data_IF_699722149725
#
_entry.id   IF_699722149725
#
_cell.length_a   1.000
_cell.length_b   1.000
_cell.length_c   1.000
_cell.angle_alpha   90.00
_cell.angle_beta   90.00
_cell.angle_gamma   90.00
#
_symmetry.space_group_name_H-M   'P 1'
#
loop_
_entity.id
_entity.type
_entity.pdbx_description
1 polymer ?
#
# COMPACT_ATOMS: atom_id res chain seq x y z
N UNK A 1 -47.18 -27.52 -12.91
CA UNK A 1 -46.95 -25.83 -12.74
C UNK A 1 -46.14 -25.59 -13.59
N UNK A 2 -46.72 -23.61 -13.84
CA UNK A 2 -46.15 -23.40 -14.74
C UNK A 2 -45.33 -21.96 -14.52
N UNK A 3 -43.73 -22.25 -15.19
CA UNK A 3 -43.08 -20.98 -14.69
C UNK A 3 -43.07 -19.93 -15.81
N UNK A 4 -42.96 -18.96 -16.04
CA UNK A 4 -42.64 -17.82 -17.13
C UNK A 4 -41.15 -17.61 -17.42
N UNK A 5 -40.76 -18.21 -18.40
CA UNK A 5 -39.57 -18.00 -18.98
C UNK A 5 -39.10 -17.06 -20.13
N UNK A 6 -38.82 -16.21 -19.99
CA UNK A 6 -37.98 -15.33 -20.75
C UNK A 6 -36.84 -15.93 -21.66
N UNK A 7 -37.42 -16.05 -23.24
CA UNK A 7 -36.41 -16.24 -24.22
C UNK A 7 -35.12 -15.11 -24.72
N UNK A 8 -34.11 -15.64 -25.00
CA UNK A 8 -33.44 -14.68 -25.70
C UNK A 8 -33.80 -13.57 -26.61
N UNK A 9 -34.95 -13.27 -27.42
CA UNK A 9 -35.98 -12.68 -27.68
C UNK A 9 -36.56 -11.54 -26.95
N UNK A 10 -36.75 -11.86 -25.70
CA UNK A 10 -37.34 -11.26 -24.46
C UNK A 10 -38.76 -11.09 -24.24
N UNK A 11 -39.58 -11.92 -24.90
CA UNK A 11 -41.06 -12.74 -24.57
C UNK A 11 -40.87 -13.86 -24.10
N UNK A 12 -41.93 -13.54 -22.80
CA UNK A 12 -42.61 -14.30 -22.02
C UNK A 12 -43.23 -15.53 -22.69
N UNK A 13 -42.77 -16.64 -21.90
CA UNK A 13 -43.69 -17.93 -22.48
C UNK A 13 -43.83 -18.43 -21.36
N UNK A 14 -44.99 -19.30 -21.09
CA UNK A 14 -45.51 -19.92 -19.95
C UNK A 14 -45.51 -21.48 -20.28
N UNK A 15 -44.07 -22.20 -19.60
CA UNK A 15 -43.50 -23.36 -19.88
C UNK A 15 -44.18 -24.25 -18.95
N UNK A 16 -44.77 -25.33 -18.55
CA UNK A 16 -45.05 -26.11 -17.60
C UNK A 16 -43.65 -27.06 -17.21
N UNK A 17 -43.77 -27.12 -15.72
CA UNK A 17 -42.98 -27.52 -14.94
C UNK A 17 -42.74 -29.33 -15.43
N UNK A 18 -43.29 -29.61 -15.83
CA UNK A 18 -43.14 -31.41 -16.01
C UNK A 18 -42.53 -31.44 -16.98
N UNK A 19 -42.18 -30.38 -17.88
CA UNK A 19 -41.43 -30.52 -19.21
C UNK A 19 -39.75 -29.82 -19.07
N UNK A 20 -40.32 -28.69 -17.85
CA UNK A 20 -39.02 -27.78 -17.98
C UNK A 20 -37.85 -28.65 -17.59
N UNK A 21 -36.41 -28.37 -18.14
CA UNK A 21 -35.37 -28.89 -17.36
C UNK A 21 -34.75 -27.90 -16.64
N UNK A 22 -34.68 -27.96 -15.22
CA UNK A 22 -34.31 -27.13 -14.12
C UNK A 22 -32.83 -27.41 -13.77
N UNK A 23 -32.03 -26.31 -14.03
CA UNK A 23 -30.48 -26.20 -13.89
C UNK A 23 -30.82 -25.18 -12.58
N UNK A 24 -30.06 -26.33 -11.71
CA UNK A 24 -29.82 -25.11 -10.48
C UNK A 24 -27.97 -24.87 -10.79
N UNK A 25 -28.01 -23.66 -10.92
CA UNK A 25 -26.88 -22.91 -11.04
C UNK A 25 -26.41 -22.52 -9.49
N UNK A 26 -25.45 -23.16 -8.65
CA UNK A 26 -24.86 -22.22 -7.50
C UNK A 26 -24.07 -21.27 -7.79
N UNK A 27 -23.97 -19.67 -8.03
CA UNK A 27 -22.89 -19.19 -7.97
C UNK A 27 -22.44 -18.86 -7.02
N UNK A 28 -21.41 -18.95 -6.63
CA UNK A 28 -20.39 -18.43 -5.57
C UNK A 28 -20.49 -16.64 -5.74
N UNK A 29 -20.54 -16.29 -4.48
CA UNK A 29 -20.93 -14.59 -4.58
C UNK A 29 -19.87 -14.29 -3.04
N UNK A 30 -19.10 -13.33 -3.41
CA UNK A 30 -18.64 -12.69 -1.67
C UNK A 30 -19.24 -11.57 -1.99
N UNK A 31 -19.53 -10.91 -0.77
CA UNK A 31 -20.30 -10.11 0.11
C UNK A 31 -19.24 -8.90 0.19
N UNK A 32 -19.21 -7.81 -0.50
CA UNK A 32 -18.09 -6.65 -0.70
C UNK A 32 -18.90 -5.54 0.29
N UNK A 33 -20.05 -5.50 0.00
CA UNK A 33 -20.82 -4.77 0.48
C UNK A 33 -20.73 -3.06 1.72
N UNK A 34 -19.77 -3.84 2.80
CA UNK A 34 -19.40 -2.80 3.69
C UNK A 34 -17.99 -2.67 3.52
N UNK A 35 -17.41 -3.19 2.71
CA UNK A 35 -15.89 -3.09 2.36
C UNK A 35 -15.40 -2.33 1.06
N UNK A 36 -16.31 -1.49 0.44
CA UNK A 36 -16.32 -0.97 -0.77
C UNK A 36 -17.32 0.25 -0.59
N UNK A 37 -16.58 1.61 -1.33
CA UNK A 37 -17.35 2.71 -1.73
C UNK A 37 -17.50 2.76 -3.12
N UNK A 38 -18.54 2.01 -3.48
CA UNK A 38 -19.01 2.01 -4.99
C UNK A 38 -19.53 3.44 -5.34
N UNK A 39 -19.32 4.34 -6.37
CA UNK A 39 -19.96 5.31 -6.55
C UNK A 39 -19.99 5.83 -8.18
N UNK A 40 -21.60 5.54 -8.49
CA UNK A 40 -22.07 5.17 -9.79
C UNK A 40 -23.40 5.14 -9.67
N UNK A 41 -24.14 5.52 -10.81
CA UNK A 41 -25.62 6.04 -10.93
C UNK A 41 -26.11 4.36 -12.30
N UNK A 42 -25.15 3.84 -12.79
CA UNK A 42 -25.53 2.91 -13.73
C UNK A 42 -24.75 1.45 -13.03
N UNK A 43 -25.45 0.36 -13.35
CA UNK A 43 -24.82 -0.81 -12.68
C UNK A 43 -23.42 -1.42 -13.35
N UNK A 44 -23.48 -0.99 -14.70
CA UNK A 44 -22.16 -0.91 -15.27
C UNK A 44 -21.08 -0.10 -14.55
N UNK A 45 -20.94 1.35 -13.73
CA UNK A 45 -20.17 2.06 -13.39
C UNK A 45 -20.02 1.17 -11.97
N UNK A 46 -20.81 0.85 -11.54
CA UNK A 46 -20.91 0.16 -10.45
C UNK A 46 -19.83 -1.50 -10.50
N UNK A 47 -20.14 -1.82 -11.42
CA UNK A 47 -18.98 -3.21 -11.79
C UNK A 47 -17.78 -2.78 -11.98
N UNK A 48 -17.96 -2.06 -12.68
CA UNK A 48 -15.88 -1.13 -13.24
C UNK A 48 -15.44 -1.05 -11.92
N UNK A 49 -15.98 0.02 -11.11
CA UNK A 49 -16.02 0.37 -9.47
C UNK A 49 -15.32 -0.81 -8.67
N UNK A 50 -16.02 -1.54 -8.56
CA UNK A 50 -16.09 -2.65 -7.63
C UNK A 50 -14.90 -3.79 -8.27
N UNK A 51 -14.46 -3.94 -9.44
CA UNK A 51 -13.87 -4.73 -9.74
C UNK A 51 -12.27 -4.01 -10.03
N UNK A 52 -12.29 -2.60 -9.73
CA UNK A 52 -11.09 -2.00 -9.57
C UNK A 52 -10.52 -1.72 -8.48
N UNK A 53 -11.55 -1.90 -7.53
CA UNK A 53 -11.51 -1.75 -5.79
C UNK A 53 -10.58 -3.17 -5.71
N UNK A 54 -11.26 -4.28 -6.15
CA UNK A 54 -10.84 -6.22 -6.15
C UNK A 54 -9.60 -5.86 -6.28
N UNK A 55 -9.26 -5.42 -7.95
CA UNK A 55 -7.99 -5.47 -7.85
C UNK A 55 -6.88 -4.69 -7.86
N UNK A 56 -7.50 -3.56 -6.87
CA UNK A 56 -6.43 -2.88 -5.64
C UNK A 56 -6.43 -3.63 -4.57
N UNK A 57 -7.33 -3.87 -3.98
CA UNK A 57 -7.67 -5.02 -3.12
C UNK A 57 -6.66 -7.04 -3.13
N UNK A 58 -6.53 -6.92 -4.60
CA UNK A 58 -6.01 -8.29 -4.97
C UNK A 58 -4.77 -8.27 -5.54
N UNK A 59 -4.29 -6.79 -6.05
CA UNK A 59 -2.91 -6.64 -6.53
C UNK A 59 -2.48 -5.71 -6.06
N UNK A 60 -2.44 -5.10 -5.02
CA UNK A 60 -0.88 -3.75 -4.62
C UNK A 60 -0.32 -3.69 -5.98
N UNK A 61 -0.60 -2.05 -6.76
CA UNK A 61 0.14 -1.68 -7.74
C UNK A 61 1.29 -1.69 -7.15
N UNK A 62 2.55 -1.72 -7.87
CA UNK A 62 3.84 -1.47 -8.35
C UNK A 62 4.21 -0.49 -7.38
N UNK A 63 4.90 0.15 -6.64
CA UNK A 63 5.68 1.59 -6.17
C UNK A 63 7.17 1.30 -6.50
N UNK A 64 7.78 2.33 -7.43
CA UNK A 64 8.94 3.01 -7.60
C UNK A 64 9.18 4.13 -6.72
N UNK A 65 10.16 4.05 -6.66
CA UNK A 65 11.01 5.40 -5.85
C UNK A 65 12.19 5.17 -6.91
N UNK A 66 12.03 6.87 -7.18
CA UNK A 66 13.19 7.62 -7.95
C UNK A 66 13.80 8.16 -6.95
N UNK A 67 15.15 8.30 -6.63
CA UNK A 67 16.10 8.57 -5.73
C UNK A 67 16.46 9.88 -6.23
N UNK A 68 16.65 10.22 -7.41
CA UNK A 68 17.22 11.38 -8.25
C UNK A 68 15.79 12.54 -8.62
N UNK A 69 15.17 11.63 -8.58
CA UNK A 69 13.82 13.04 -8.64
C UNK A 69 12.73 13.18 -7.35
N UNK A 70 13.20 12.70 -6.48
CA UNK A 70 12.53 12.56 -4.96
C UNK A 70 11.52 12.24 -5.29
N UNK A 71 10.66 11.61 -6.07
CA UNK A 71 9.49 10.87 -6.57
C UNK A 71 8.99 9.28 -5.83
N UNK A 72 7.97 9.00 -5.06
CA UNK A 72 7.58 8.02 -4.92
C UNK A 72 6.37 7.74 -5.88
N UNK A 73 6.18 6.59 -7.11
CA UNK A 73 5.14 6.45 -8.35
C UNK A 73 4.35 5.59 -7.96
N UNK A 74 3.37 5.26 -8.02
CA UNK A 74 1.81 4.17 -7.64
C UNK A 74 1.02 3.96 -8.62
N UNK A 75 1.18 3.39 -9.31
CA UNK A 75 -0.25 3.34 -10.65
C UNK A 75 -0.09 4.87 -11.04
N UNK A 76 -0.91 5.80 -11.35
CA UNK A 76 -1.19 6.93 -12.10
C UNK A 76 -0.39 7.93 -11.34
N UNK A 77 -0.32 8.06 -9.75
CA UNK A 77 0.03 8.64 -9.16
C UNK A 77 1.87 8.66 -9.08
N UNK A 78 2.17 10.34 -8.77
CA UNK A 78 3.41 10.75 -8.50
C UNK A 78 3.33 11.53 -7.19
N UNK A 79 4.36 11.05 -5.85
CA UNK A 79 3.90 11.96 -4.91
C UNK A 79 5.36 12.44 -4.76
N UNK A 80 5.60 13.86 -4.72
CA UNK A 80 7.19 14.49 -4.18
C UNK A 80 7.43 14.41 -2.87
N UNK A 81 8.59 13.95 -2.50
CA UNK A 81 8.90 14.21 -1.19
C UNK A 81 10.29 15.28 -0.79
N UNK A 82 10.06 15.82 0.34
CA UNK A 82 11.56 15.97 0.70
C UNK A 82 12.34 15.50 0.67
N UNK A 83 13.87 15.51 0.54
CA UNK A 83 15.09 14.46 0.24
C UNK A 83 15.22 13.93 1.79
N UNK A 84 15.19 14.20 2.85
CA UNK A 84 14.72 14.01 4.60
C UNK A 84 13.57 13.07 4.53
N UNK A 85 12.75 13.45 4.01
CA UNK A 85 11.53 12.29 4.07
C UNK A 85 11.50 11.40 3.34
N UNK A 86 12.08 11.86 2.27
CA UNK A 86 11.96 9.94 0.84
C UNK A 86 13.47 9.55 1.53
N UNK A 87 14.14 9.60 2.23
CA UNK A 87 15.39 9.06 2.62
C UNK A 87 15.08 7.79 3.93
N UNK A 88 13.78 8.82 4.77
CA UNK A 88 13.23 7.72 5.84
C UNK A 88 12.20 6.75 5.26
N UNK A 89 11.66 7.42 4.23
CA UNK A 89 10.54 6.33 3.72
C UNK A 89 11.24 5.04 3.05
N UNK A 90 12.50 5.37 2.24
CA UNK A 90 13.09 4.07 1.73
C UNK A 90 13.89 3.21 2.78
N UNK A 91 14.30 4.23 4.18
CA UNK A 91 14.43 2.70 5.08
C UNK A 91 13.26 2.22 5.76
N UNK A 92 12.20 2.42 5.34
CA UNK A 92 11.36 1.39 6.04
C UNK A 92 11.04 0.79 4.66
N UNK A 93 11.11 1.01 3.47
CA UNK A 93 11.14 0.17 2.54
C UNK A 93 12.05 -0.93 2.28
N UNK A 94 13.47 -0.53 2.97
CA UNK A 94 14.57 -1.50 3.12
C UNK A 94 14.51 -2.62 4.02
N UNK A 95 13.72 -1.51 5.16
CA UNK A 95 13.39 -2.78 6.17
C UNK A 95 12.30 -3.98 5.97
N UNK A 96 11.53 -3.86 4.96
CA UNK A 96 10.50 -4.96 4.58
C UNK A 96 11.42 -5.70 3.46
N UNK A 97 12.24 -5.24 2.62
CA UNK A 97 13.10 -6.02 1.70
C UNK A 97 14.25 -6.93 1.68
N UNK A 98 14.95 -6.11 2.24
CA UNK A 98 16.00 -6.31 2.94
C UNK A 98 16.15 -6.94 4.26
N UNK A 99 15.93 -6.73 5.43
CA UNK A 99 15.58 -7.09 6.40
C UNK A 99 14.61 -7.90 7.47
N UNK A 100 13.52 -8.21 6.31
CA UNK A 100 12.37 -8.92 7.23
C UNK A 100 12.60 -10.31 7.81
N UNK A 101 12.20 -10.48 8.40
CA UNK A 101 12.74 -11.90 9.34
C UNK A 101 11.72 -13.23 8.78
N UNK A 102 11.15 -12.78 7.46
CA UNK A 102 10.98 -13.96 6.21
C UNK A 102 10.93 -13.72 5.18
N UNK A 103 12.79 -13.59 4.92
CA UNK A 103 13.08 -13.76 3.59
C UNK A 103 12.38 -14.05 2.73
N UNK A 104 11.85 -15.57 2.44
CA UNK A 104 11.39 -16.05 1.38
C UNK A 104 10.27 -15.84 1.30
N UNK A 105 9.24 -15.53 2.14
CA UNK A 105 8.23 -15.05 1.83
C UNK A 105 8.00 -14.34 0.24
N UNK A 106 7.17 -14.52 -0.41
CA UNK A 106 6.49 -13.70 -1.51
C UNK A 106 5.49 -12.57 -1.21
N UNK A 107 4.63 -12.89 -0.23
CA UNK A 107 3.88 -12.15 0.19
C UNK A 107 3.48 -11.74 1.54
N UNK A 108 3.56 -10.32 1.88
CA UNK A 108 3.57 -10.27 3.12
C UNK A 108 2.29 -10.07 3.86
N UNK A 109 0.93 -9.58 3.33
CA UNK A 109 0.22 -9.39 3.78
C UNK A 109 -0.34 -8.69 4.97
N UNK A 110 -0.89 -8.90 6.26
CA UNK A 110 -1.04 -8.11 7.18
C UNK A 110 0.26 -8.32 8.29
N UNK A 111 1.57 -8.83 7.69
CA UNK A 111 2.63 -9.33 8.76
C UNK A 111 3.04 -7.95 9.04
N UNK A 112 3.20 -7.72 10.16
CA UNK A 112 4.33 -6.56 10.79
C UNK A 112 5.57 -6.69 11.34
N UNK A 113 6.07 -8.00 11.28
CA UNK A 113 7.22 -8.58 11.98
C UNK A 113 8.47 -7.89 11.60
N UNK A 114 8.49 -7.17 10.62
CA UNK A 114 9.86 -6.72 10.15
C UNK A 114 9.66 -5.00 10.63
N UNK A 115 8.46 -4.33 11.51
CA UNK A 115 8.23 -3.20 11.67
C UNK A 115 9.15 -2.64 12.68
N UNK A 116 9.76 -1.65 13.13
CA UNK A 116 11.04 -1.20 14.24
C UNK A 116 10.61 -0.08 15.10
N UNK A 117 10.76 -0.31 15.75
CA UNK A 117 11.11 0.64 17.31
C UNK A 117 11.21 2.13 16.57
N UNK A 118 11.17 3.52 17.41
CA UNK A 118 11.60 4.17 17.37
C UNK A 118 13.49 4.47 17.68
N UNK A 119 13.35 4.54 18.84
CA UNK A 119 15.12 3.52 19.15
C UNK A 119 15.90 3.14 18.14
N UNK A 120 15.40 1.67 17.20
CA UNK A 120 15.97 0.89 16.15
C UNK A 120 16.36 1.76 15.38
N UNK A 121 15.15 2.75 15.07
CA UNK A 121 15.22 3.32 13.95
C UNK A 121 16.38 4.70 13.98
N UNK A 122 16.86 5.23 15.21
CA UNK A 122 17.36 6.37 15.88
C UNK A 122 19.06 5.81 15.70
N UNK A 123 19.23 4.46 15.56
CA UNK A 123 20.15 3.97 15.47
C UNK A 123 21.59 4.11 14.63
N UNK A 124 22.90 4.18 14.78
CA UNK A 124 23.88 5.30 14.09
C UNK A 124 23.98 4.24 12.59
N UNK A 125 23.55 2.86 12.73
CA UNK A 125 23.85 2.29 12.01
C UNK A 125 22.76 2.11 10.67
N UNK A 126 21.63 2.55 11.43
CA UNK A 126 20.44 2.54 10.41
C UNK A 126 20.93 4.17 9.83
N UNK A 127 21.41 5.08 10.60
CA UNK A 127 21.68 6.32 9.72
C UNK A 127 22.57 6.19 8.68
N UNK A 128 23.49 5.41 9.26
CA UNK A 128 24.50 5.02 7.69
C UNK A 128 23.95 4.15 6.56
N UNK A 129 23.03 3.63 6.95
CA UNK A 129 22.38 3.56 5.56
C UNK A 129 21.60 4.01 5.15
N UNK A 130 20.67 5.11 5.82
CA UNK A 130 20.01 6.22 5.33
C UNK A 130 21.03 7.39 4.42
N UNK A 131 22.20 7.65 5.08
CA UNK A 131 22.99 8.31 4.57
C UNK A 131 23.39 8.09 2.93
N UNK A 132 23.67 7.11 2.62
CA UNK A 132 24.13 5.90 1.33
C UNK A 132 22.81 6.37 0.47
N UNK A 133 21.66 6.28 0.86
CA UNK A 133 20.47 6.87 0.10
C UNK A 133 20.50 8.16 -0.51
N UNK A 134 20.40 8.83 0.83
CA UNK A 134 20.47 10.06 0.95
C UNK A 134 21.48 11.23 -0.15
N UNK A 135 22.99 10.36 -0.05
CA UNK A 135 23.56 10.99 -1.17
C UNK A 135 23.41 10.69 -2.71
N UNK A 136 22.79 9.78 -2.63
CA UNK A 136 22.06 9.99 -4.34
C UNK A 136 21.07 10.90 -4.27
N UNK A 137 19.97 10.63 -3.08
CA UNK A 137 19.23 12.05 -3.45
C UNK A 137 19.44 13.45 -3.45
N UNK A 138 20.53 13.22 -2.97
CA UNK A 138 21.27 14.84 -2.66
C UNK A 138 22.81 14.96 -2.92
N UNK A 139 23.48 15.72 -3.13
CA UNK A 139 24.59 16.03 -3.20
C UNK A 139 25.58 15.85 -2.17
N UNK A 140 26.38 15.38 -2.44
CA UNK A 140 27.31 14.85 -1.11
C UNK A 140 28.24 15.83 -0.11
N UNK A 141 28.11 17.00 -0.24
CA UNK A 141 27.98 17.89 0.95
C UNK A 141 27.08 17.78 1.79
N UNK A 142 25.92 17.69 1.23
CA UNK A 142 24.66 17.35 2.28
C UNK A 142 24.49 16.18 2.79
N UNK A 143 24.86 15.29 2.22
CA UNK A 143 25.03 13.83 2.90
C UNK A 143 26.30 14.02 4.24
N UNK A 144 26.92 14.32 3.60
CA UNK A 144 28.15 14.60 4.86
C UNK A 144 27.72 15.26 6.15
N UNK A 145 27.26 16.41 5.33
CA UNK A 145 26.55 17.76 6.42
C UNK A 145 25.45 16.73 7.83
N UNK A 146 24.54 15.64 6.87
CA UNK A 146 23.56 14.88 7.67
C UNK A 146 24.33 13.60 8.22
N UNK A 147 25.74 13.00 7.87
CA UNK A 147 26.41 12.15 8.64
C UNK A 147 26.84 13.09 9.79
N UNK A 148 27.55 14.34 9.85
CA UNK A 148 28.30 15.01 10.91
C UNK A 148 27.28 15.41 11.73
N UNK A 149 26.27 16.13 11.71
CA UNK A 149 24.82 16.36 12.41
C UNK A 149 24.29 15.29 13.35
N UNK A 150 24.65 14.20 12.93
CA UNK A 150 23.75 13.51 13.71
C UNK A 150 24.44 11.61 13.99
N UNK A 151 26.21 12.26 14.30
CA UNK A 151 27.05 10.86 14.42
C UNK A 151 26.91 9.75 15.50
N UNK A 152 25.81 10.20 16.72
CA UNK A 152 25.48 9.61 17.31
C UNK A 152 23.70 8.69 17.20
N UNK A 153 23.58 8.59 16.13
CA UNK A 153 22.31 8.48 15.39
C UNK A 153 21.09 9.85 15.63
N UNK A 154 20.27 9.42 14.61
CA UNK A 154 19.03 10.56 14.37
C UNK A 154 17.94 10.76 15.66
N UNK A 155 17.95 12.01 16.46
CA UNK A 155 17.13 12.17 17.56
C UNK A 155 15.28 11.57 16.93
N UNK A 156 15.31 10.96 18.28
CA UNK A 156 13.65 10.01 18.40
C UNK A 156 12.52 11.05 17.87
N UNK A 157 12.61 12.08 18.20
CA UNK A 157 11.62 13.49 17.95
C UNK A 157 11.45 13.96 16.90
N UNK A 158 12.70 13.72 16.19
CA UNK A 158 12.84 14.10 14.27
C UNK A 158 12.09 13.11 13.65
N UNK A 159 12.55 11.92 13.87
CA UNK A 159 11.98 10.62 13.21
C UNK A 159 10.40 10.60 13.56
N UNK A 160 9.80 10.82 14.63
CA UNK A 160 8.23 10.86 14.60
C UNK A 160 7.79 12.20 14.07
N UNK A 161 8.24 13.06 14.02
CA UNK A 161 8.04 14.34 13.24
C UNK A 161 7.86 14.22 11.97
N UNK A 162 9.14 13.19 11.15
CA UNK A 162 9.32 13.00 9.22
C UNK A 162 8.42 12.08 9.44
N UNK A 163 7.88 10.81 10.26
CA UNK A 163 6.67 9.45 9.91
C UNK A 163 5.45 10.76 9.82
N UNK A 164 4.97 11.72 10.58
CA UNK A 164 3.79 12.35 10.09
C UNK A 164 4.03 13.14 9.46
N UNK A 165 4.70 13.72 8.61
CA UNK A 165 5.24 14.70 7.84
C UNK A 165 4.79 14.01 6.28
N UNK A 166 5.45 12.66 6.93
CA UNK A 166 5.63 11.71 5.20
C UNK A 166 3.86 11.29 5.33
N UNK A 167 3.19 10.63 5.92
CA UNK A 167 1.82 10.16 6.41
C UNK A 167 1.18 11.66 5.43
N UNK A 168 1.11 12.69 5.81
CA UNK A 168 0.42 13.86 5.45
C UNK A 168 1.22 13.90 4.16
N UNK A 169 2.11 13.97 3.68
CA UNK A 169 2.13 14.38 2.13
C UNK A 169 1.88 13.07 1.03
N UNK A 170 1.66 11.72 1.92
CA UNK A 170 0.85 11.13 1.03
C UNK A 170 -0.41 11.04 1.23
N UNK A 171 -1.06 11.82 2.16
CA UNK A 171 -2.29 11.67 2.72
C UNK A 171 -2.95 13.13 1.19
N UNK A 172 -1.85 13.75 1.30
CA UNK A 172 -2.11 15.41 0.34
C UNK A 172 -2.14 14.93 -0.91
N UNK A 173 -1.32 14.09 -1.67
CA UNK A 173 -0.81 14.19 -2.87
C UNK A 173 -2.37 12.58 -3.50
N UNK A 174 -2.17 11.98 -2.67
CA UNK A 174 -3.27 10.90 -2.82
C UNK A 174 -4.74 10.57 -2.63
N UNK A 175 -5.93 10.94 -3.25
CA UNK A 175 -7.43 10.79 -3.23
C UNK A 175 -7.88 9.68 -3.10
N UNK A 176 -7.05 8.46 -3.12
CA UNK A 176 -7.22 6.82 -3.03
C UNK A 176 -7.14 6.82 -2.01
N UNK A 177 -8.26 6.34 -1.23
CA UNK A 177 -8.25 5.66 0.65
C UNK A 177 -7.63 4.62 0.62
N UNK A 178 -7.73 3.43 -0.41
CA UNK A 178 -7.18 2.10 -0.23
C UNK A 178 -5.87 2.04 -0.50
N UNK A 179 -5.52 3.04 -1.02
CA UNK A 179 -3.42 2.93 -1.53
C UNK A 179 -2.43 4.21 -0.19
N UNK A 180 -4.03 4.66 0.67
CA UNK A 180 -3.35 5.07 2.02
C UNK A 180 -3.20 4.00 2.69
N UNK A 181 -3.77 2.73 2.99
CA UNK A 181 -3.11 1.87 3.44
C UNK A 181 -1.71 1.04 3.41
N UNK A 182 -1.91 1.04 2.59
CA UNK A 182 -0.19 -0.01 2.11
C UNK A 182 0.88 0.92 2.52
N UNK A 183 0.55 2.53 1.87
CA UNK A 183 1.51 3.52 1.75
C UNK A 183 1.80 3.82 2.99
N UNK A 184 0.62 4.40 3.50
CA UNK A 184 1.12 5.54 5.18
C UNK A 184 1.83 4.83 5.84
N UNK A 185 3.15 4.79 6.75
CA UNK A 185 3.82 4.48 7.52
C UNK A 185 2.76 3.76 8.71
N UNK A 186 2.26 2.46 9.13
CA UNK A 186 1.67 2.30 9.93
C UNK A 186 2.20 1.85 11.22
N UNK A 187 1.98 2.27 12.90
CA UNK A 187 2.07 1.94 13.48
C UNK A 187 1.38 0.66 14.52
N UNK A 188 2.49 -0.36 15.06
CA UNK A 188 1.70 -1.39 15.82
C UNK A 188 2.11 -1.41 17.41
N UNK A 189 1.32 -1.36 18.22
CA UNK A 189 1.29 -1.42 19.31
C UNK A 189 1.67 -2.33 20.03
N UNK A 190 2.64 -2.99 20.54
CA UNK A 190 3.12 -4.55 20.97
C UNK A 190 4.18 -3.44 22.78
N UNK A 191 3.32 -4.01 23.67
CA UNK A 191 3.66 -4.01 24.94
C UNK A 191 4.32 -2.92 25.43
N UNK A 192 4.03 -1.84 25.89
CA UNK A 192 4.74 -0.58 26.41
C UNK A 192 5.61 -0.08 25.12
N UNK A 193 5.88 -0.60 23.69
CA UNK A 193 6.45 0.21 22.79
C UNK A 193 5.31 0.00 21.51
N UNK A 194 5.85 1.25 20.56
CA UNK A 194 5.62 1.47 19.36
C UNK A 194 6.51 1.32 17.97
N UNK A 195 5.74 0.31 17.22
CA UNK A 195 6.79 -0.01 16.15
C UNK A 195 6.11 0.42 14.64
N UNK A 196 7.15 0.68 13.64
CA UNK A 196 6.55 1.18 12.98
C UNK A 196 7.03 0.93 11.04
N UNK A 197 6.43 0.75 10.18
CA UNK A 197 6.53 0.17 9.07
C UNK A 197 5.62 0.79 8.38
N UNK A 198 5.74 -0.32 6.88
CA UNK A 198 4.56 0.19 5.90
C UNK A 198 4.29 -1.47 5.70
N UNK A 199 2.93 -1.29 4.71
CA UNK A 199 2.05 -2.58 4.87
C UNK A 199 2.29 -3.21 3.11
N UNK A 200 3.06 -2.82 2.27
CA UNK A 200 3.57 -3.04 0.69
C UNK A 200 4.32 -4.24 0.49
N UNK A 201 3.87 -5.37 -0.28
CA UNK A 201 4.03 -6.27 -0.68
C UNK A 201 5.98 -6.07 -0.98
N UNK A 202 6.74 -6.74 -0.77
CA UNK A 202 7.82 -6.74 -1.03
C UNK A 202 7.97 -6.90 -2.68
N UNK A 203 7.53 -8.28 -3.58
CA UNK A 203 8.01 -8.10 -4.90
C UNK A 203 7.25 -6.59 -5.43
N UNK A 204 6.46 -5.71 -4.83
CA UNK A 204 6.03 -4.48 -5.35
C UNK A 204 6.53 -3.21 -5.08
N UNK A 205 7.65 -3.41 -4.22
CA UNK A 205 8.77 -2.57 -4.30
C UNK A 205 9.80 -1.97 -4.98
N UNK A 206 10.35 -1.07 -5.47
CA UNK A 206 11.30 -0.89 -6.83
C UNK A 206 11.98 0.32 -6.13
N UNK A 207 13.02 0.47 -6.16
CA UNK A 207 14.21 1.67 -5.46
C UNK A 207 15.49 1.71 -6.73
N UNK A 208 14.86 2.95 -7.26
CA UNK A 208 16.04 2.84 -8.52
C UNK A 208 16.54 4.25 -8.03
#
# INVERSE_FOLDING_TARGET
MTLACRDAEGSIRKISTDIAEIELAELPFIRLGEKLQLTGTRVADLVSTGQREIDIATLQPTLVINRARHTLQIGDHTIYFLPVHLMLYIAFLRQKTEHCSYPDRSYCLECTACFRTVPDLSAPEVLLSMAKDYHIICDDSKALELARKQKDGMKQSMIRQYITRINRTIAEELTDEALHHFLKVKTERQYGSSRYGVRLEKSKIIIQ
#
